data_IF_513834569374
#
_entry.id   IF_513834569374
#
_cell.length_a   1.000
_cell.length_b   1.000
_cell.length_c   1.000
_cell.angle_alpha   90.00
_cell.angle_beta   90.00
_cell.angle_gamma   90.00
#
_symmetry.space_group_name_H-M   'P 1'
#
loop_
_entity.id
_entity.type
_entity.pdbx_description
1 polymer ?
#
# COMPACT_ATOMS: atom_id res chain seq x y z
N UNK A 1 3.93 -8.41 25.89
CA UNK A 1 3.03 -8.75 25.41
C UNK A 1 1.92 -7.83 24.09
N UNK A 2 2.79 -6.18 24.40
CA UNK A 2 2.29 -5.60 23.42
C UNK A 2 2.79 -5.65 21.53
N UNK A 3 3.41 -6.54 21.63
CA UNK A 3 4.25 -7.04 20.28
C UNK A 3 3.45 -8.12 19.81
N UNK A 4 2.80 -9.16 21.06
CA UNK A 4 2.23 -10.11 19.89
C UNK A 4 0.59 -9.63 19.69
N UNK A 5 0.33 -8.60 19.93
CA UNK A 5 -0.93 -8.02 19.33
C UNK A 5 -0.46 -7.48 18.37
N UNK A 6 0.12 -7.18 18.18
CA UNK A 6 1.15 -5.94 17.13
C UNK A 6 1.67 -7.07 15.56
N UNK A 7 1.64 -8.22 16.07
CA UNK A 7 2.06 -9.35 14.98
C UNK A 7 0.73 -10.15 14.74
N UNK A 8 -0.17 -10.34 15.57
CA UNK A 8 -1.47 -10.39 15.06
C UNK A 8 -1.96 -9.46 13.88
N UNK A 9 -1.89 -8.24 14.80
CA UNK A 9 -2.49 -7.20 13.55
C UNK A 9 -2.06 -7.08 11.95
N UNK A 10 -0.21 -7.46 12.33
CA UNK A 10 0.38 -7.80 10.78
C UNK A 10 0.08 -8.86 10.53
N UNK A 11 0.06 -10.22 10.29
CA UNK A 11 -0.67 -11.18 10.04
C UNK A 11 -2.46 -11.21 9.31
N UNK A 12 -3.34 -10.32 10.18
CA UNK A 12 -4.47 -10.18 9.44
C UNK A 12 -3.88 -9.11 8.29
N UNK A 13 -3.52 -8.15 8.37
CA UNK A 13 -3.18 -7.01 7.34
C UNK A 13 -2.53 -8.08 6.06
N UNK A 14 -1.92 -9.16 6.52
CA UNK A 14 -0.96 -9.99 5.41
C UNK A 14 -2.75 -10.76 5.08
N UNK A 15 -3.42 -11.17 5.28
CA UNK A 15 -4.44 -11.37 5.00
C UNK A 15 -5.42 -11.17 4.25
N UNK A 16 -5.37 -9.66 4.20
CA UNK A 16 -6.44 -8.51 3.19
C UNK A 16 -7.05 -8.49 4.12
N UNK A 17 -7.38 -8.48 5.73
CA UNK A 17 -8.09 -7.60 6.76
C UNK A 17 -7.61 -6.32 7.30
N UNK A 18 -8.14 -5.32 6.99
CA UNK A 18 -7.70 -3.72 7.07
C UNK A 18 -7.65 -3.65 8.72
N UNK A 19 -6.69 -3.40 9.28
CA UNK A 19 -6.31 -3.11 10.29
C UNK A 19 -5.69 -1.48 10.77
N UNK A 20 -6.86 -0.34 11.10
CA UNK A 20 -6.35 0.76 10.51
C UNK A 20 -5.56 1.12 12.76
N UNK A 21 -4.67 2.39 12.51
CA UNK A 21 -4.22 2.78 13.82
C UNK A 21 -5.36 3.02 14.87
N UNK A 22 -6.51 3.36 15.06
CA UNK A 22 -7.45 3.50 15.44
C UNK A 22 -8.39 2.09 15.74
N UNK A 23 -8.50 1.08 15.02
CA UNK A 23 -8.51 0.26 15.38
C UNK A 23 -8.19 -0.76 16.40
N UNK A 24 -6.34 -0.92 16.00
CA UNK A 24 -5.87 -1.78 16.76
C UNK A 24 -5.78 -0.64 18.49
N UNK A 25 -6.11 0.43 18.37
CA UNK A 25 -6.07 0.70 19.49
C UNK A 25 -7.71 0.67 20.62
N UNK A 26 -8.91 0.22 19.41
CA UNK A 26 -9.91 -0.06 20.14
C UNK A 26 -9.86 -1.24 20.71
N UNK A 27 -9.12 -2.17 19.85
CA UNK A 27 -8.74 -3.85 20.21
C UNK A 27 -8.57 -4.17 20.93
N UNK A 28 -6.37 -3.27 21.41
CA UNK A 28 -6.06 -3.08 22.76
C UNK A 28 -6.84 -2.81 23.47
N UNK A 29 -7.95 -2.01 23.82
CA UNK A 29 -8.88 -1.82 25.16
C UNK A 29 -9.92 -3.02 25.08
N UNK A 30 -10.07 -3.49 24.42
CA UNK A 30 -11.31 -4.50 24.66
C UNK A 30 -10.67 -5.48 24.68
N UNK A 31 -9.11 -5.73 24.77
CA UNK A 31 -8.65 -7.15 25.08
C UNK A 31 -8.59 -6.87 26.81
N UNK A 32 -7.78 -5.11 27.02
CA UNK A 32 -7.79 -4.95 28.42
C UNK A 32 -9.19 -5.24 29.48
N UNK A 33 -10.05 -5.41 28.89
CA UNK A 33 -11.88 -5.31 29.28
C UNK A 33 -11.51 -6.57 29.56
N UNK A 34 -11.67 -7.34 28.14
CA UNK A 34 -12.05 -8.87 28.11
C UNK A 34 -11.09 -10.14 28.89
N UNK A 35 -9.45 -9.56 28.96
CA UNK A 35 -8.74 -10.58 29.62
C UNK A 35 -8.76 -11.75 28.30
N UNK A 36 -7.66 -12.94 29.01
CA UNK A 36 -7.11 -14.01 28.34
C UNK A 36 -7.93 -15.16 28.54
N UNK A 37 -8.42 -15.06 29.88
CA UNK A 37 -9.10 -16.47 30.73
C UNK A 37 -10.13 -17.38 29.48
N UNK A 38 -10.61 -16.57 28.77
CA UNK A 38 -11.75 -17.36 28.08
C UNK A 38 -11.53 -17.18 26.16
N UNK A 39 -10.98 -18.14 25.78
CA UNK A 39 -10.49 -17.72 24.24
C UNK A 39 -11.93 -17.36 23.36
N UNK A 40 -12.57 -17.92 23.53
CA UNK A 40 -14.60 -17.79 22.39
C UNK A 40 -14.38 -16.22 23.07
N UNK A 41 -14.30 -15.64 24.06
CA UNK A 41 -14.52 -14.29 24.64
C UNK A 41 -13.86 -13.63 23.64
N UNK A 42 -12.60 -13.60 24.24
CA UNK A 42 -11.26 -12.75 23.39
C UNK A 42 -11.46 -13.00 21.65
N UNK A 43 -11.74 -13.99 21.46
CA UNK A 43 -11.81 -14.08 19.47
C UNK A 43 -13.00 -13.46 19.57
N UNK A 44 -14.53 -13.21 20.16
CA UNK A 44 -15.29 -12.87 19.60
C UNK A 44 -15.32 -10.87 19.68
N UNK A 45 -14.67 -11.14 21.08
CA UNK A 45 -14.29 -9.47 21.15
C UNK A 45 -12.98 -9.25 20.25
N UNK A 46 -12.27 -9.62 19.81
CA UNK A 46 -11.43 -8.96 18.41
C UNK A 46 -12.03 -9.41 17.50
N UNK A 47 -13.00 -10.02 17.18
CA UNK A 47 -13.56 -9.96 15.74
C UNK A 47 -14.50 -9.15 15.46
N UNK A 48 -15.34 -8.38 16.89
CA UNK A 48 -16.24 -7.45 16.82
C UNK A 48 -15.41 -6.12 16.18
N UNK A 49 -14.33 -5.91 16.83
CA UNK A 49 -13.71 -4.68 16.64
C UNK A 49 -12.83 -4.34 15.39
N UNK A 50 -11.93 -5.68 14.98
CA UNK A 50 -11.37 -5.57 13.75
C UNK A 50 -12.12 -6.31 12.06
N UNK A 51 -13.40 -6.60 12.58
CA UNK A 51 -13.55 -7.35 11.18
C UNK A 51 -14.71 -6.66 10.72
N UNK A 52 -15.19 -5.65 9.78
CA UNK A 52 -16.07 -5.18 8.76
C UNK A 52 -16.83 -5.62 7.87
N UNK A 53 -16.48 -6.62 7.63
CA UNK A 53 -17.49 -7.51 6.86
C UNK A 53 -17.36 -8.96 6.89
N UNK A 54 -18.25 -9.90 5.86
CA UNK A 54 -18.59 -11.59 6.38
C UNK A 54 -17.47 -11.96 5.72
N UNK A 55 -16.47 -11.47 4.55
CA UNK A 55 -15.20 -11.99 4.41
C UNK A 55 -14.20 -12.19 5.35
N UNK A 56 -14.17 -10.39 5.59
CA UNK A 56 -13.24 -10.46 6.91
C UNK A 56 -13.30 -11.00 8.31
N UNK A 57 -14.60 -11.53 8.56
CA UNK A 57 -15.13 -12.35 9.74
C UNK A 57 -14.37 -13.88 9.39
N UNK A 58 -14.54 -14.95 7.81
CA UNK A 58 -13.79 -15.59 7.63
C UNK A 58 -12.42 -15.65 7.74
N UNK A 59 -11.91 -14.71 7.16
CA UNK A 59 -10.32 -14.27 7.10
C UNK A 59 -9.86 -14.16 8.79
N UNK A 60 -10.36 -13.39 9.40
CA UNK A 60 -10.14 -12.80 10.76
C UNK A 60 -10.20 -14.37 11.61
N UNK A 61 -11.12 -15.39 11.45
CA UNK A 61 -11.18 -16.60 11.90
C UNK A 61 -9.92 -17.65 11.67
N UNK A 62 -9.89 -17.90 10.32
CA UNK A 62 -8.62 -18.59 10.27
C UNK A 62 -7.56 -18.07 10.60
N UNK A 63 -7.28 -16.66 10.39
CA UNK A 63 -5.49 -16.14 11.29
C UNK A 63 -5.77 -16.33 13.00
N UNK A 64 -7.05 -16.45 13.44
CA UNK A 64 -6.89 -16.08 14.64
C UNK A 64 -6.53 -17.75 15.08
N UNK A 65 -6.97 -18.54 14.64
CA UNK A 65 -6.85 -20.22 14.82
C UNK A 65 -5.38 -20.61 14.49
N UNK A 66 -5.04 -20.03 13.64
CA UNK A 66 -3.93 -20.42 13.33
C UNK A 66 -2.64 -19.55 13.69
N UNK A 67 -3.33 -18.27 14.55
CA UNK A 67 -1.92 -17.45 15.16
C UNK A 67 -2.08 -18.07 16.65
N UNK A 68 -3.04 -17.69 17.29
CA UNK A 68 -3.08 -18.80 18.77
C UNK A 68 -3.73 -20.27 18.73
N UNK A 69 -3.20 -21.13 17.91
CA UNK A 69 -3.13 -22.49 17.87
C UNK A 69 -1.92 -22.44 18.88
N UNK A 70 -2.70 -23.34 19.87
CA UNK A 70 -1.54 -23.59 20.98
C UNK A 70 -0.79 -25.22 20.73
N UNK A 71 -0.21 -25.51 19.27
CA UNK A 71 1.25 -26.45 18.88
C UNK A 71 1.44 -26.26 20.39
N UNK A 72 1.36 -26.74 21.37
CA UNK A 72 2.66 -27.12 22.13
C UNK A 72 3.83 -27.65 21.66
N UNK A 73 5.43 -26.77 21.52
CA UNK A 73 6.26 -27.44 20.54
C UNK A 73 6.56 -28.74 21.28
N UNK A 74 6.77 -29.75 20.29
CA UNK A 74 6.98 -31.05 20.60
C UNK A 74 8.30 -31.31 20.77
N UNK A 75 8.59 -31.12 22.32
CA UNK A 75 9.45 -30.94 22.85
C UNK A 75 9.47 -31.91 23.37
N UNK A 76 9.53 -33.30 23.07
CA UNK A 76 9.15 -34.78 24.29
C UNK A 76 10.64 -34.91 24.90
N UNK A 77 10.90 -35.02 26.40
CA UNK A 77 11.56 -34.95 26.94
C UNK A 77 12.34 -36.13 26.64
N UNK A 78 13.75 -36.31 26.60
CA UNK A 78 14.16 -37.28 26.13
C UNK A 78 14.00 -38.12 27.43
N UNK A 79 14.13 -39.50 27.00
CA UNK A 79 14.72 -40.47 27.55
C UNK A 79 15.64 -40.44 28.96
N UNK A 80 14.89 -40.33 30.58
CA UNK A 80 16.01 -40.15 31.39
C UNK A 80 16.95 -41.57 31.91
N UNK A 81 18.19 -41.57 31.23
CA UNK A 81 18.71 -42.06 31.65
C UNK A 81 19.65 -42.15 33.52
N UNK A 82 20.24 -43.38 33.81
CA UNK A 82 20.55 -43.12 35.05
C UNK A 82 21.93 -42.04 35.01
N UNK A 83 22.45 -41.15 35.51
CA UNK A 83 23.42 -40.67 35.74
C UNK A 83 22.81 -38.61 35.61
N UNK A 84 24.38 -38.25 35.44
CA UNK A 84 24.20 -36.82 34.68
C UNK A 84 24.12 -36.41 33.11
N UNK A 85 23.06 -36.16 32.75
CA UNK A 85 23.59 -36.12 31.41
C UNK A 85 24.28 -35.57 30.65
N UNK A 86 25.39 -34.53 31.12
CA UNK A 86 26.54 -33.98 30.33
C UNK A 86 27.56 -35.01 31.01
N UNK A 87 27.60 -36.14 31.22
CA UNK A 87 28.78 -36.76 31.69
C UNK A 87 29.29 -37.62 30.26
N UNK A 88 30.46 -36.85 30.30
CA UNK A 88 31.12 -37.79 28.78
C UNK A 88 31.55 -36.43 27.87
N UNK A 89 30.92 -35.47 28.11
CA UNK A 89 31.20 -34.17 27.11
C UNK A 89 32.51 -33.50 27.58
N UNK A 90 32.93 -32.85 26.41
CA UNK A 90 33.97 -31.73 26.97
C UNK A 90 34.06 -30.54 27.42
N UNK A 91 35.15 -30.04 28.16
CA UNK A 91 35.13 -29.19 29.26
C UNK A 91 34.47 -27.94 28.25
N UNK A 92 33.39 -27.05 29.31
CA UNK A 92 32.87 -25.93 28.61
C UNK A 92 31.50 -26.22 27.86
N UNK A 93 31.18 -27.53 27.51
CA UNK A 93 29.93 -27.77 27.35
C UNK A 93 28.94 -27.58 28.54
N UNK A 94 29.09 -27.13 29.38
CA UNK A 94 28.35 -26.74 30.83
C UNK A 94 27.94 -25.24 30.35
N UNK A 95 28.46 -24.58 29.60
CA UNK A 95 28.79 -23.09 29.57
C UNK A 95 26.93 -23.10 28.08
N UNK A 96 27.07 -24.01 27.74
CA UNK A 96 26.13 -24.16 26.48
C UNK A 96 24.61 -24.05 27.23
N UNK A 97 24.16 -22.69 27.39
CA UNK A 97 22.27 -23.20 27.64
C UNK A 97 21.76 -24.06 26.91
N UNK A 98 21.86 -23.93 25.36
CA UNK A 98 20.81 -24.61 24.47
C UNK A 98 21.08 -26.11 24.84
N UNK A 99 22.23 -26.94 24.99
CA UNK A 99 23.24 -28.25 25.30
C UNK A 99 22.31 -28.62 25.89
N UNK A 100 22.04 -27.49 27.58
CA UNK A 100 21.39 -28.13 29.21
C UNK A 100 19.91 -28.46 28.71
N UNK A 101 19.35 -27.40 28.07
CA UNK A 101 18.09 -27.12 27.79
C UNK A 101 17.61 -29.02 26.79
N UNK A 102 18.24 -28.87 25.67
CA UNK A 102 18.52 -30.45 25.16
C UNK A 102 18.37 -31.54 25.45
N UNK A 103 19.53 -31.69 26.45
CA UNK A 103 20.05 -32.88 27.47
C UNK A 103 19.04 -33.23 28.22
N UNK A 104 18.08 -32.20 29.16
CA UNK A 104 17.72 -32.13 30.37
C UNK A 104 15.64 -32.29 29.64
N UNK A 105 15.55 -31.68 28.44
CA UNK A 105 14.84 -31.66 27.99
C UNK A 105 13.70 -30.94 28.54
N UNK A 106 13.80 -29.47 28.86
CA UNK A 106 13.44 -28.26 29.13
C UNK A 106 12.58 -27.25 27.63
N UNK A 107 11.50 -28.37 27.76
CA UNK A 107 10.73 -27.74 26.48
C UNK A 107 10.20 -26.21 26.35
N UNK A 108 9.65 -25.85 28.04
CA UNK A 108 9.52 -24.02 27.73
C UNK A 108 10.85 -23.40 27.50
N UNK A 109 11.37 -23.80 27.99
CA UNK A 109 13.12 -22.76 27.78
C UNK A 109 13.29 -23.25 26.16
N UNK A 110 13.27 -24.13 25.64
CA UNK A 110 13.82 -24.34 24.73
C UNK A 110 12.69 -23.28 23.19
N UNK A 111 11.19 -23.66 24.04
CA UNK A 111 10.22 -22.84 23.37
C UNK A 111 10.84 -21.08 23.30
N UNK A 112 10.90 -20.56 24.19
CA UNK A 112 11.70 -19.29 24.09
C UNK A 112 12.55 -18.88 24.03
N UNK A 113 13.71 -19.49 24.20
CA UNK A 113 14.91 -19.48 23.34
C UNK A 113 14.47 -19.82 22.05
N UNK A 114 13.81 -20.31 21.32
CA UNK A 114 13.34 -20.71 19.92
C UNK A 114 12.56 -19.38 19.30
N UNK A 115 11.76 -18.75 20.24
CA UNK A 115 11.02 -17.73 20.06
C UNK A 115 11.83 -16.00 20.34
N UNK A 116 12.52 -16.07 21.15
CA UNK A 116 13.74 -14.76 21.00
C UNK A 116 14.71 -14.87 20.21
N UNK A 117 15.00 -16.21 19.63
CA UNK A 117 15.94 -16.11 18.08
C UNK A 117 15.32 -16.09 17.22
N UNK A 118 14.17 -16.21 16.99
CA UNK A 118 13.37 -16.12 15.45
C UNK A 118 12.99 -14.53 15.81
N UNK A 119 12.88 -13.78 16.66
CA UNK A 119 12.84 -12.07 16.31
C UNK A 119 14.17 -11.47 16.32
N UNK A 120 14.93 -12.38 16.66
CA UNK A 120 16.78 -11.95 16.07
C UNK A 120 16.93 -12.26 14.45
N UNK A 121 16.44 -13.38 13.88
CA UNK A 121 16.53 -14.19 12.91
C UNK A 121 15.38 -13.11 12.23
N UNK A 122 14.72 -12.67 12.56
CA UNK A 122 13.06 -12.13 11.82
C UNK A 122 12.18 -12.46 10.96
N UNK A 123 12.13 -14.33 11.74
CA UNK A 123 11.12 -14.78 11.13
C UNK A 123 9.91 -14.59 10.70
N UNK A 124 9.26 -14.11 11.29
CA UNK A 124 8.05 -12.83 11.24
C UNK A 124 7.75 -11.69 9.98
N UNK A 125 9.32 -11.66 9.56
CA UNK A 125 9.03 -11.02 7.82
C UNK A 125 9.42 -12.00 6.60
N UNK A 126 9.04 -13.17 6.84
CA UNK A 126 8.83 -14.33 5.72
C UNK A 126 7.80 -13.76 4.99
N UNK A 127 7.97 -13.74 3.40
CA UNK A 127 6.79 -13.32 2.48
C UNK A 127 6.96 -14.85 1.37
N UNK A 128 8.20 -15.24 0.93
CA UNK A 128 8.02 -16.27 -0.23
C UNK A 128 8.24 -17.92 0.52
N UNK A 129 8.12 -18.96 0.20
CA UNK A 129 8.49 -20.19 0.30
C UNK A 129 9.46 -20.40 -0.06
N UNK A 130 10.49 -19.86 -0.67
CA UNK A 130 11.78 -19.96 -1.26
C UNK A 130 12.79 -19.38 0.52
N UNK A 131 12.30 -18.65 0.63
CA UNK A 131 13.06 -17.73 2.54
C UNK A 131 12.73 -18.74 3.51
N UNK A 132 11.92 -20.09 3.60
CA UNK A 132 11.82 -21.16 4.35
C UNK A 132 13.64 -21.68 5.09
N UNK A 133 14.25 -22.39 3.81
CA UNK A 133 15.19 -22.95 4.15
C UNK A 133 16.46 -22.25 4.75
N UNK A 134 16.35 -20.57 4.48
CA UNK A 134 17.19 -20.05 4.25
C UNK A 134 16.63 -19.37 5.80
N UNK A 135 15.64 -19.23 6.19
CA UNK A 135 15.52 -18.53 7.51
C UNK A 135 15.39 -19.68 8.94
N UNK A 136 15.07 -20.85 8.02
CA UNK A 136 15.28 -22.33 9.22
C UNK A 136 16.69 -22.05 9.89
N UNK A 137 17.41 -22.07 9.13
CA UNK A 137 19.10 -22.00 9.10
C UNK A 137 19.56 -20.73 10.34
N UNK A 138 19.34 -19.72 9.77
CA UNK A 138 19.49 -18.35 10.52
C UNK A 138 18.61 -18.29 11.95
N UNK A 139 17.59 -18.93 12.14
CA UNK A 139 17.11 -19.49 13.01
C UNK A 139 17.87 -19.98 14.18
N UNK A 140 18.00 -21.73 13.89
CA UNK A 140 18.86 -22.39 14.01
C UNK A 140 20.52 -21.98 14.60
N UNK A 141 21.01 -20.96 13.79
CA UNK A 141 22.71 -20.34 14.38
C UNK A 141 21.98 -19.22 15.21
N UNK A 142 21.42 -19.08 15.27
CA UNK A 142 20.83 -17.77 16.14
C UNK A 142 20.56 -18.54 17.81
N UNK A 143 20.02 -19.71 17.58
CA UNK A 143 20.02 -20.54 18.78
C UNK A 143 21.15 -21.01 19.46
N UNK A 144 22.47 -21.11 18.71
CA UNK A 144 23.50 -21.52 18.73
C UNK A 144 23.88 -22.92 18.68
N UNK A 145 23.21 -23.09 17.22
CA UNK A 145 23.09 -24.62 17.05
C UNK A 145 24.82 -25.03 16.37
N UNK A 146 25.72 -23.78 15.93
CA UNK A 146 26.77 -24.14 15.77
C UNK A 146 27.92 -24.93 16.78
N UNK A 147 27.20 -24.22 18.07
CA UNK A 147 28.28 -24.31 19.48
C UNK A 147 27.79 -25.92 19.88
N UNK A 148 26.37 -26.57 19.55
CA UNK A 148 25.84 -28.05 19.87
C UNK A 148 26.91 -28.86 18.92
N UNK A 149 27.19 -28.74 17.50
CA UNK A 149 27.80 -29.15 16.50
C UNK A 149 29.28 -29.45 17.18
N UNK A 150 29.60 -28.41 17.37
CA UNK A 150 30.91 -28.44 18.20
C UNK A 150 31.60 -29.06 19.25
N UNK A 151 30.19 -29.22 20.22
CA UNK A 151 30.68 -30.13 21.05
C UNK A 151 30.18 -31.57 21.06
N UNK A 152 29.39 -31.92 19.76
CA UNK A 152 29.28 -33.18 19.41
C UNK A 152 30.61 -33.66 18.77
N UNK A 153 31.19 -32.99 17.94
CA UNK A 153 32.49 -33.30 17.12
C UNK A 153 33.18 -33.79 18.74
N UNK A 154 33.40 -32.77 19.43
CA UNK A 154 34.85 -33.10 20.79
C UNK A 154 34.22 -34.50 21.40
N UNK A 155 33.23 -34.49 21.66
CA UNK A 155 32.90 -35.66 22.53
C UNK A 155 33.01 -36.84 21.99
N UNK A 156 32.66 -37.15 20.19
CA UNK A 156 32.88 -38.12 19.53
C UNK A 156 34.69 -37.82 19.56
N UNK A 157 35.55 -37.81 19.43
CA UNK A 157 36.80 -37.80 19.75
C UNK A 157 37.86 -38.11 20.93
N UNK A 158 37.07 -37.62 21.88
CA UNK A 158 37.36 -37.58 22.90
C UNK A 158 37.63 -39.29 23.23
N UNK A 159 36.12 -40.27 23.11
CA UNK A 159 36.00 -41.94 22.91
C UNK A 159 35.30 -42.30 24.13
N UNK A 160 34.93 -41.56 25.34
CA UNK A 160 34.39 -41.37 26.27
C UNK A 160 32.68 -40.76 26.47
N UNK A 161 32.27 -39.90 25.57
CA UNK A 161 31.29 -39.43 25.13
C UNK A 161 30.31 -40.06 24.55
N UNK A 162 30.04 -40.51 23.88
CA UNK A 162 29.39 -41.76 22.94
C UNK A 162 28.30 -41.58 23.18
N UNK A 163 27.30 -41.89 24.63
CA UNK A 163 25.50 -41.93 24.85
C UNK A 163 25.17 -40.37 24.75
N UNK A 164 26.35 -39.67 25.65
CA UNK A 164 26.01 -37.84 25.75
C UNK A 164 26.12 -37.22 24.58
N UNK A 165 26.73 -37.48 23.74
CA UNK A 165 27.07 -36.97 21.84
C UNK A 165 25.99 -37.60 21.06
N UNK A 166 25.21 -39.07 21.35
CA UNK A 166 23.90 -39.04 20.62
C UNK A 166 22.55 -38.98 20.93
N UNK A 167 22.92 -38.79 22.45
CA UNK A 167 21.33 -38.01 22.83
C UNK A 167 21.37 -36.56 22.84
N UNK A 168 22.69 -35.55 22.89
CA UNK A 168 22.92 -34.35 22.02
C UNK A 168 22.16 -34.14 20.29
N UNK A 169 22.74 -34.99 19.82
CA UNK A 169 22.26 -35.39 18.18
C UNK A 169 21.04 -35.31 18.16
N UNK A 170 20.07 -36.44 18.78
CA UNK A 170 19.04 -36.74 18.78
C UNK A 170 18.14 -34.96 18.99
N UNK A 171 18.86 -34.55 20.29
CA UNK A 171 18.11 -33.35 20.78
C UNK A 171 18.05 -32.58 19.28
N UNK A 172 19.17 -32.14 18.66
CA UNK A 172 19.35 -31.25 17.55
C UNK A 172 18.60 -31.82 16.23
N UNK A 173 18.80 -32.98 16.21
CA UNK A 173 17.34 -33.43 15.25
C UNK A 173 15.87 -33.03 15.16
N UNK A 174 15.37 -33.03 16.78
CA UNK A 174 14.21 -32.54 17.47
C UNK A 174 14.15 -30.79 17.18
N UNK A 175 15.24 -30.02 17.50
CA UNK A 175 15.33 -28.77 17.13
C UNK A 175 15.15 -28.32 16.16
N UNK A 176 15.94 -28.91 15.01
CA UNK A 176 15.83 -28.96 13.78
C UNK A 176 14.36 -28.98 13.37
N UNK A 177 13.90 -29.87 13.57
CA UNK A 177 12.16 -30.10 12.74
C UNK A 177 11.68 -29.49 13.46
N UNK A 178 11.49 -28.98 14.73
CA UNK A 178 10.76 -27.85 15.42
C UNK A 178 10.91 -26.70 14.63
N UNK A 179 11.91 -26.20 14.36
CA UNK A 179 12.13 -24.97 13.73
C UNK A 179 12.16 -24.92 12.70
N UNK A 180 11.74 -25.69 11.73
CA UNK A 180 10.96 -26.03 10.42
C UNK A 180 9.67 -25.97 10.18
N UNK A 181 8.58 -26.46 11.43
CA UNK A 181 7.50 -26.45 11.82
C UNK A 181 7.42 -24.78 12.18
N UNK A 182 7.74 -24.07 13.04
CA UNK A 182 7.65 -22.89 13.42
C UNK A 182 8.02 -21.87 12.25
N UNK A 183 8.98 -22.06 11.58
CA UNK A 183 9.24 -20.71 10.57
C UNK A 183 7.72 -21.49 9.08
N UNK A 184 7.44 -22.93 8.76
CA UNK A 184 6.22 -22.94 8.37
C UNK A 184 5.05 -22.28 8.54
N UNK A 185 4.48 -22.52 9.68
CA UNK A 185 3.69 -21.80 10.74
C UNK A 185 3.57 -20.28 10.16
N UNK A 186 4.95 -19.65 10.39
CA UNK A 186 5.33 -17.82 10.30
C UNK A 186 5.06 -17.98 8.63
N UNK A 187 5.10 -18.80 7.87
CA UNK A 187 5.26 -18.47 6.43
C UNK A 187 3.43 -18.40 6.61
N UNK A 188 2.68 -19.65 7.18
CA UNK A 188 1.27 -19.61 6.38
C UNK A 188 0.67 -18.31 6.72
N UNK A 189 0.88 -18.29 8.68
CA UNK A 189 0.69 -17.01 8.95
C UNK A 189 0.40 -15.16 7.81
N UNK A 190 2.15 -15.43 7.87
CA UNK A 190 2.35 -13.83 6.75
C UNK A 190 2.57 -14.06 5.27
N UNK A 191 2.87 -15.05 4.89
CA UNK A 191 2.49 -15.05 3.21
C UNK A 191 1.33 -15.26 2.49
N UNK A 192 0.13 -15.69 3.78
CA UNK A 192 -1.41 -15.78 2.76
C UNK A 192 -1.32 -14.95 2.11
N UNK A 193 -1.23 -13.48 1.95
CA UNK A 193 -1.53 -12.19 0.93
C UNK A 193 -0.43 -11.35 0.59
N UNK A 194 1.12 -12.45 1.11
CA UNK A 194 2.34 -11.97 0.21
C UNK A 194 2.19 -12.51 -1.30
N UNK A 195 1.76 -13.46 -1.87
CA UNK A 195 1.67 -13.31 -3.39
C UNK A 195 1.35 -12.26 -4.19
N UNK A 196 -0.08 -11.46 -3.45
CA UNK A 196 -1.04 -10.50 -3.45
C UNK A 196 0.01 -8.82 -3.56
N UNK A 197 0.13 -9.44 -2.48
CA UNK A 197 0.84 -7.82 -2.41
C UNK A 197 2.68 -7.76 -3.07
N UNK A 198 2.84 -8.72 -3.19
CA UNK A 198 4.07 -8.75 -4.01
C UNK A 198 3.58 -8.64 -5.25
N UNK A 199 2.78 -9.24 -5.98
CA UNK A 199 2.41 -9.07 -7.22
C UNK A 199 1.73 -7.35 -7.02
N UNK A 200 1.07 -6.39 -6.78
CA UNK A 200 0.89 -5.63 -6.61
C UNK A 200 2.20 -4.31 -6.05
N UNK A 201 2.97 -5.11 -5.85
CA UNK A 201 4.62 -3.82 -5.58
C UNK A 201 5.27 -4.30 -6.61
N UNK A 202 5.19 -5.30 -7.86
CA UNK A 202 5.27 -5.68 -8.93
C UNK A 202 4.90 -4.79 -9.85
N UNK A 203 3.47 -4.63 -10.24
CA UNK A 203 2.93 -3.64 -10.91
C UNK A 203 3.29 -2.34 -10.58
N UNK A 204 2.99 -2.09 -9.65
CA UNK A 204 3.57 -0.34 -8.79
C UNK A 204 4.82 -0.51 -9.72
N UNK A 205 5.98 -0.89 -10.07
CA UNK A 205 7.54 -0.88 -10.35
C UNK A 205 6.99 -0.86 -11.62
N UNK A 206 6.37 -1.63 -12.31
CA UNK A 206 6.23 -2.13 -13.62
C UNK A 206 6.33 -0.53 -14.56
N UNK A 207 7.38 -0.70 -15.33
CA UNK A 207 7.07 0.52 -16.09
C UNK A 207 6.00 0.55 -17.19
N UNK A 208 4.87 1.30 -17.53
CA UNK A 208 3.87 0.83 -17.84
C UNK A 208 3.96 1.34 -19.58
N UNK A 209 5.09 1.78 -20.27
CA UNK A 209 5.33 1.28 -21.47
C UNK A 209 6.22 0.32 -21.85
N UNK A 210 6.78 -0.58 -21.36
CA UNK A 210 7.57 -1.80 -21.34
C UNK A 210 6.83 -2.68 -22.77
N UNK A 211 7.73 -3.19 -23.75
CA UNK A 211 7.52 -3.79 -24.80
C UNK A 211 6.99 -5.21 -24.21
N UNK A 212 5.70 -5.35 -24.81
CA UNK A 212 5.29 -6.62 -24.19
C UNK A 212 3.65 -6.54 -23.56
N UNK A 213 3.27 -5.31 -23.22
CA UNK A 213 1.72 -4.66 -22.72
C UNK A 213 2.17 -5.72 -21.22
N UNK A 214 0.33 -5.01 -20.56
CA UNK A 214 0.18 -5.49 -19.23
C UNK A 214 -1.01 -6.93 -19.66
N UNK A 215 -0.18 -7.95 -18.88
CA UNK A 215 -0.95 -9.29 -18.66
C UNK A 215 -2.79 -8.88 -18.43
N UNK A 216 -3.95 -9.49 -19.12
CA UNK A 216 -4.76 -9.56 -18.42
C UNK A 216 -5.69 -9.36 -17.12
N UNK A 217 -5.00 -10.19 -16.33
CA UNK A 217 -4.80 -10.48 -15.03
C UNK A 217 -4.34 -8.96 -14.18
N UNK A 218 -3.10 -8.91 -14.86
CA UNK A 218 -2.36 -7.71 -14.11
C UNK A 218 -3.09 -5.82 -14.46
N UNK A 219 -4.16 -6.19 -15.53
CA UNK A 219 -4.94 -5.24 -15.96
C UNK A 219 -5.73 -5.00 -15.26
N UNK A 220 -6.58 -5.91 -14.44
CA UNK A 220 -7.88 -6.14 -13.53
C UNK A 220 -7.43 -5.71 -12.38
N UNK A 221 -5.86 -5.77 -12.20
CA UNK A 221 -5.45 -5.26 -10.55
C UNK A 221 -5.37 -3.86 -10.62
N UNK A 222 -4.39 -3.82 -11.73
CA UNK A 222 -3.85 -2.16 -12.06
C UNK A 222 -5.33 -1.40 -12.03
N UNK A 223 -6.30 -1.71 -12.84
CA UNK A 223 -7.56 -1.08 -13.08
C UNK A 223 -8.05 -0.68 -11.65
N UNK A 224 -8.31 -1.70 -10.50
CA UNK A 224 -8.60 -1.68 -9.11
C UNK A 224 -7.58 -1.11 -8.06
N UNK A 225 -6.08 -0.73 -7.95
CA UNK A 225 -5.64 -0.11 -7.87
C UNK A 225 -5.65 1.34 -8.20
N UNK A 226 -5.88 2.03 -9.48
CA UNK A 226 -6.13 3.16 -9.96
C UNK A 226 -7.43 3.62 -9.10
N UNK A 227 -8.66 2.90 -9.39
CA UNK A 227 -9.89 2.77 -8.95
C UNK A 227 -9.72 3.72 -7.58
N UNK A 228 -9.41 2.63 -6.41
CA UNK A 228 -8.33 3.36 -5.28
C UNK A 228 -8.14 4.47 -4.51
N UNK A 229 -7.41 4.61 -6.02
CA UNK A 229 -6.24 6.15 -5.95
C UNK A 229 -7.32 7.42 -6.74
N UNK A 230 -8.18 7.07 -7.73
CA UNK A 230 -9.10 8.28 -7.81
C UNK A 230 -9.96 8.48 -6.78
N UNK A 231 -10.73 6.94 -5.79
CA UNK A 231 -11.50 7.32 -4.88
C UNK A 231 -10.91 8.28 -3.70
N UNK A 232 -9.33 8.03 -3.33
CA UNK A 232 -8.60 8.91 -2.14
C UNK A 232 -8.57 10.74 -2.61
N UNK A 233 -8.58 10.94 -3.97
CA UNK A 233 -8.59 11.70 -4.68
C UNK A 233 -9.77 12.23 -4.42
N UNK A 234 -10.76 11.99 -4.94
CA UNK A 234 -12.32 12.27 -5.20
C UNK A 234 -12.56 12.57 -3.47
N UNK A 235 -12.52 11.71 -2.58
CA UNK A 235 -12.86 12.01 -1.17
C UNK A 235 -12.23 13.05 -0.96
N UNK A 236 -11.25 13.57 -0.96
CA UNK A 236 -10.98 15.20 -0.40
C UNK A 236 -11.54 16.12 -1.19
N UNK A 237 -11.44 15.97 -2.62
CA UNK A 237 -11.94 16.87 -3.30
C UNK A 237 -13.50 17.65 -3.15
N UNK A 238 -13.83 16.46 -2.77
CA UNK A 238 -15.34 16.60 -2.39
C UNK A 238 -15.74 16.99 -0.92
N UNK A 239 -14.80 16.45 -0.15
CA UNK A 239 -14.84 17.69 1.07
C UNK A 239 -14.89 19.42 0.60
N UNK A 240 -16.89 19.66 0.74
CA UNK A 240 -17.40 21.12 1.36
C UNK A 240 -16.27 21.90 2.35
N UNK A 241 -15.22 22.97 1.93
CA UNK A 241 -15.12 23.89 2.73
C UNK A 241 -15.64 24.53 2.75
N UNK A 242 -16.29 24.87 4.55
CA UNK A 242 -17.41 25.91 4.91
C UNK A 242 -16.14 26.75 5.79
N UNK A 243 -15.62 27.94 5.29
CA UNK A 243 -15.10 28.48 6.26
C UNK A 243 -15.70 29.58 7.12
N UNK A 244 -15.94 29.01 8.36
CA UNK A 244 -16.00 30.00 9.47
C UNK A 244 -16.27 29.19 10.53
N UNK A 245 -15.35 28.50 11.62
CA UNK A 245 -15.78 28.86 12.88
C UNK A 245 -15.26 30.10 14.36
N UNK A 246 -15.06 30.97 13.44
CA UNK A 246 -14.38 32.36 13.94
C UNK A 246 -13.67 33.07 12.77
N UNK A 247 -14.69 34.52 12.97
CA UNK A 247 -14.49 35.96 11.98
C UNK A 247 -15.72 36.66 12.18
N UNK A 248 -15.93 37.08 11.07
CA UNK A 248 -17.24 38.23 10.81
C UNK A 248 -18.52 37.68 10.80
N UNK A 249 -19.08 38.25 12.06
CA UNK A 249 -20.63 38.08 12.48
C UNK A 249 -21.61 38.25 11.62
N UNK A 250 -22.71 37.26 11.13
CA UNK A 250 -23.31 37.62 10.41
C UNK A 250 -24.47 38.23 11.56
N UNK A 251 -24.36 39.54 11.51
CA UNK A 251 -25.38 40.37 12.46
C UNK A 251 -26.82 40.06 11.88
N UNK A 252 -27.24 40.05 10.98
CA UNK A 252 -28.65 40.26 10.33
C UNK A 252 -28.62 38.67 10.83
N UNK A 253 -28.44 37.71 10.71
CA UNK A 253 -28.77 36.19 10.86
C UNK A 253 -28.94 35.87 12.19
N UNK A 254 -27.56 36.39 12.94
CA UNK A 254 -27.66 36.35 14.70
C UNK A 254 -28.65 37.37 15.44
N UNK A 255 -29.09 38.49 15.05
CA UNK A 255 -29.78 39.21 15.62
C UNK A 255 -31.67 38.08 15.45
N UNK A 256 -31.68 37.90 14.03
CA UNK A 256 -33.09 37.10 13.78
C UNK A 256 -32.98 35.61 14.47
N UNK A 257 -32.00 35.36 14.65
CA UNK A 257 -31.43 33.90 15.48
C UNK A 257 -32.20 34.37 17.15
N UNK A 258 -31.44 35.52 17.90
CA UNK A 258 -31.62 35.92 18.89
C UNK A 258 -33.25 36.24 19.62
N UNK A 259 -33.82 36.79 18.30
CA UNK A 259 -35.65 37.33 18.23
C UNK A 259 -36.11 36.52 19.53
N UNK A 260 -36.26 35.30 19.31
CA UNK A 260 -37.08 34.23 20.44
C UNK A 260 -36.54 34.69 21.91
N UNK A 261 -35.32 35.08 22.10
CA UNK A 261 -34.86 35.13 23.57
C UNK A 261 -34.31 36.94 24.02
N UNK A 262 -35.08 37.91 23.35
CA UNK A 262 -35.80 39.13 23.26
C UNK A 262 -34.17 39.78 22.77
N UNK A 263 -33.64 39.73 21.95
CA UNK A 263 -32.80 40.17 21.37
C UNK A 263 -31.19 39.54 21.96
N UNK A 264 -30.91 38.94 22.23
CA UNK A 264 -29.67 38.27 23.13
C UNK A 264 -28.81 37.54 22.72
N UNK A 265 -27.90 37.67 22.00
CA UNK A 265 -27.30 36.80 21.20
C UNK A 265 -26.81 35.74 21.72
N UNK A 266 -27.77 34.70 22.33
CA UNK A 266 -26.75 33.33 22.67
C UNK A 266 -25.79 32.13 21.55
N UNK A 267 -26.43 32.75 20.65
CA UNK A 267 -26.12 31.92 19.48
C UNK A 267 -25.22 32.68 18.22
N UNK A 268 -23.94 32.84 18.48
CA UNK A 268 -23.34 33.71 17.27
C UNK A 268 -23.19 32.79 15.94
N UNK A 269 -23.82 33.39 15.18
CA UNK A 269 -23.77 32.75 13.91
C UNK A 269 -22.83 33.47 12.83
N UNK A 270 -21.15 32.80 12.54
CA UNK A 270 -20.73 33.60 11.42
C UNK A 270 -20.75 33.20 10.46
N UNK A 271 -20.40 34.65 9.40
CA UNK A 271 -20.39 34.82 8.03
C UNK A 271 -20.02 33.28 7.57
N UNK A 272 -20.39 32.46 7.05
CA UNK A 272 -19.64 31.33 6.60
C UNK A 272 -19.70 31.53 5.05
N UNK A 273 -18.29 31.92 4.50
CA UNK A 273 -17.84 31.85 3.11
C UNK A 273 -17.77 30.27 2.62
N UNK A 274 -18.91 29.96 1.60
CA UNK A 274 -19.02 29.05 0.79
C UNK A 274 -17.65 28.65 0.11
N UNK A 275 -16.77 27.90 -0.10
CA UNK A 275 -15.66 27.96 -0.74
C UNK A 275 -16.75 26.69 -1.96
N UNK A 276 -16.70 26.73 -3.36
CA UNK A 276 -16.95 26.54 -4.54
C UNK A 276 -16.84 25.02 -4.81
N UNK A 277 -17.34 23.90 -4.39
CA UNK A 277 -16.35 22.85 -5.01
C UNK A 277 -15.76 22.75 -6.24
N UNK A 278 -14.25 22.26 -5.89
CA UNK A 278 -12.86 22.34 -7.00
C UNK A 278 -13.76 21.49 -8.45
N UNK A 279 -13.41 21.85 -9.37
CA UNK A 279 -13.42 21.07 -10.43
C UNK A 279 -11.89 20.77 -11.38
N UNK A 280 -12.34 19.80 -12.29
CA UNK A 280 -11.37 19.08 -12.64
C UNK A 280 -11.43 19.07 -14.30
N UNK A 281 -10.56 19.69 -15.09
CA UNK A 281 -10.62 19.52 -16.43
C UNK A 281 -8.99 18.79 -16.51
N UNK A 282 -9.53 17.45 -17.37
CA UNK A 282 -8.29 16.71 -17.84
C UNK A 282 -8.17 16.23 -19.13
N UNK A 283 -6.87 16.53 -19.56
CA UNK A 283 -6.78 16.29 -20.83
C UNK A 283 -5.54 15.53 -21.29
N UNK A 284 -5.74 14.15 -21.98
CA UNK A 284 -5.09 13.63 -22.61
C UNK A 284 -4.89 12.74 -23.74
N UNK A 285 -3.51 12.81 -24.22
CA UNK A 285 -3.05 12.45 -25.04
C UNK A 285 -3.25 11.03 -25.53
N UNK A 286 -3.31 10.76 -26.88
CA UNK A 286 -3.70 9.15 -27.28
C UNK A 286 -3.01 9.35 -28.53
N UNK A 287 -2.48 10.19 -28.89
CA UNK A 287 -1.20 9.99 -30.08
C UNK A 287 -0.49 8.99 -30.55
N UNK A 288 0.45 9.02 -31.57
CA UNK A 288 1.06 7.33 -31.36
C UNK A 288 2.08 7.60 -30.67
N UNK A 289 2.81 8.19 -30.47
CA UNK A 289 3.83 8.78 -29.06
C UNK A 289 3.65 8.31 -27.93
N UNK A 290 2.26 8.26 -27.82
CA UNK A 290 1.73 7.58 -26.11
C UNK A 290 1.33 6.31 -26.46
N UNK A 291 1.98 5.40 -27.63
CA UNK A 291 0.77 4.83 -27.86
C UNK A 291 0.87 3.06 -26.39
N UNK A 292 2.39 3.05 -25.96
CA UNK A 292 2.22 2.39 -24.88
C UNK A 292 1.70 2.64 -23.51
N UNK A 293 1.59 4.19 -23.12
CA UNK A 293 1.02 4.69 -22.41
C UNK A 293 -0.47 4.81 -22.24
N UNK A 294 -0.87 4.82 -22.97
CA UNK A 294 -2.33 4.88 -23.95
C UNK A 294 -3.47 4.07 -22.73
N UNK A 295 -3.53 2.94 -22.67
CA UNK A 295 -4.11 2.91 -22.12
C UNK A 295 -4.53 3.05 -20.82
N UNK A 296 -2.89 3.06 -20.38
CA UNK A 296 -2.95 3.29 -19.14
C UNK A 296 -3.56 4.55 -18.65
N UNK A 297 -3.19 5.85 -18.70
CA UNK A 297 -3.94 7.23 -19.18
C UNK A 297 -5.32 7.10 -19.04
N UNK A 298 -5.57 6.07 -20.22
CA UNK A 298 -6.99 6.64 -20.04
C UNK A 298 -8.03 5.52 -18.93
N UNK A 299 -7.21 4.87 -18.35
CA UNK A 299 -7.92 4.06 -17.54
C UNK A 299 -8.00 4.41 -15.89
N UNK A 300 -6.71 5.54 -15.78
CA UNK A 300 -7.05 6.20 -14.78
C UNK A 300 -7.90 7.72 -14.84
N UNK A 301 -7.95 8.35 -16.46
CA UNK A 301 -8.91 9.31 -17.15
C UNK A 301 -10.32 8.51 -16.66
N UNK A 302 -10.58 7.33 -17.15
CA UNK A 302 -12.00 6.76 -16.42
C UNK A 302 -12.09 6.52 -15.08
N UNK A 303 -11.20 6.17 -14.71
CA UNK A 303 -11.09 6.00 -12.85
C UNK A 303 -11.83 7.08 -12.57
N UNK A 304 -11.14 8.55 -12.50
CA UNK A 304 -11.18 9.72 -11.99
C UNK A 304 -12.93 10.28 -12.22
N UNK A 305 -13.16 10.31 -13.90
CA UNK A 305 -14.34 10.37 -14.22
C UNK A 305 -15.48 9.45 -13.60
N UNK A 306 -15.46 8.69 -13.04
CA UNK A 306 -16.50 7.80 -12.25
C UNK A 306 -16.36 8.18 -10.63
N UNK A 307 -15.29 9.15 -10.22
CA UNK A 307 -15.61 9.19 -8.69
C UNK A 307 -15.36 10.99 -8.52
N UNK A 308 -15.15 12.02 -9.12
CA UNK A 308 -14.76 13.21 -9.01
C UNK A 308 -16.07 13.68 -9.81
N UNK A 309 -17.30 14.09 -9.39
CA UNK A 309 -18.58 14.93 -9.83
C UNK A 309 -18.59 15.76 -10.28
N UNK A 310 -17.44 16.78 -10.52
CA UNK A 310 -17.30 17.82 -11.61
C UNK A 310 -15.89 17.41 -12.52
N UNK A 311 -16.01 16.87 -13.26
CA UNK A 311 -14.84 16.49 -13.85
C UNK A 311 -15.42 17.10 -15.61
N UNK A 312 -14.40 17.10 -16.22
CA UNK A 312 -14.15 16.88 -17.88
C UNK A 312 -12.66 16.22 -18.47
N UNK A 313 -13.39 15.79 -19.48
CA UNK A 313 -12.32 14.57 -19.65
C UNK A 313 -12.67 14.95 -21.02
N UNK A 314 -11.29 15.62 -21.65
CA UNK A 314 -10.70 15.47 -23.13
C UNK A 314 -9.53 14.14 -23.47
N UNK A 315 -9.55 13.77 -25.06
CA UNK A 315 -8.84 13.18 -25.85
C UNK A 315 -8.19 14.05 -27.06
N UNK A 316 -6.74 14.08 -26.94
CA UNK A 316 -6.51 14.53 -28.29
C UNK A 316 -5.58 13.54 -29.22
N UNK A 317 -5.69 13.99 -30.26
CA UNK A 317 -4.41 13.14 -31.33
C UNK A 317 -4.79 13.94 -32.78
N UNK A 318 -4.20 14.87 -32.92
CA UNK A 318 -4.25 15.56 -33.93
C UNK A 318 -5.15 17.06 -33.82
N UNK A 319 -6.29 16.62 -33.19
CA UNK A 319 -7.16 17.20 -32.78
C UNK A 319 -7.90 17.12 -31.53
N UNK A 320 -8.92 17.71 -30.45
CA UNK A 320 -9.29 17.64 -29.44
C UNK A 320 -10.33 17.18 -29.50
N UNK A 321 -11.37 16.36 -29.03
CA UNK A 321 -12.59 15.50 -28.72
C UNK A 321 -13.08 15.86 -27.29
N UNK A 322 -14.51 15.99 -26.65
CA UNK A 322 -14.52 15.53 -25.38
C UNK A 322 -14.68 13.83 -25.37
N UNK A 323 -14.16 13.59 -24.60
CA UNK A 323 -14.86 12.44 -23.90
C UNK A 323 -15.92 11.81 -23.09
N UNK A 324 -16.46 12.71 -21.99
CA UNK A 324 -17.27 12.63 -21.48
C UNK A 324 -18.49 10.92 -21.60
N UNK A 325 -19.18 12.09 -22.88
CA UNK A 325 -20.60 10.77 -23.08
C UNK A 325 -20.05 9.67 -23.56
N UNK A 326 -18.38 9.04 -23.38
CA UNK A 326 -18.19 8.19 -23.63
C UNK A 326 -18.38 7.03 -22.65
N UNK A 327 -17.26 8.15 -21.59
CA UNK A 327 -16.67 7.38 -20.57
C UNK A 327 -18.22 7.18 -19.47
N UNK A 328 -18.77 8.07 -19.53
CA UNK A 328 -20.42 8.12 -18.95
C UNK A 328 -21.16 6.62 -19.25
N UNK A 329 -21.27 6.10 -20.72
CA UNK A 329 -22.04 5.44 -21.58
C UNK A 329 -21.39 3.66 -21.55
N UNK A 330 -20.40 3.73 -21.60
CA UNK A 330 -19.40 2.31 -21.53
C UNK A 330 -18.79 1.82 -20.57
N UNK A 331 -18.67 0.36 -20.25
CA UNK A 331 -17.83 -0.32 -19.21
C UNK A 331 -16.64 0.49 -19.89
N UNK A 332 -15.48 0.27 -19.05
CA UNK A 332 -13.95 0.85 -18.98
C UNK A 332 -13.21 0.14 -20.42
N UNK A 333 -13.44 -1.16 -20.49
CA UNK A 333 -12.69 -1.38 -21.79
C UNK A 333 -13.50 -1.06 -22.94
N UNK A 334 -14.73 -0.82 -23.12
CA UNK A 334 -15.44 -0.66 -24.28
C UNK A 334 -15.16 1.15 -24.15
N UNK A 335 -15.04 2.05 -23.10
CA UNK A 335 -14.60 3.24 -23.25
C UNK A 335 -13.36 3.26 -23.80
N UNK A 336 -12.38 2.70 -23.42
CA UNK A 336 -11.23 2.94 -23.92
C UNK A 336 -10.71 2.70 -25.65
N UNK A 337 -11.67 1.68 -25.83
CA UNK A 337 -11.31 1.19 -27.14
C UNK A 337 -12.20 2.18 -27.98
N UNK A 338 -13.40 2.64 -27.67
CA UNK A 338 -13.97 3.83 -28.61
C UNK A 338 -13.03 4.76 -28.52
N UNK A 339 -12.54 5.52 -27.36
CA UNK A 339 -11.97 6.56 -27.83
C UNK A 339 -10.66 5.95 -28.55
N UNK A 340 -10.00 5.05 -28.50
CA UNK A 340 -8.71 4.84 -29.06
C UNK A 340 -8.77 4.27 -30.73
N UNK A 341 -10.41 3.95 -30.36
CA UNK A 341 -11.01 3.74 -32.68
C UNK A 341 -11.17 4.84 -32.77
N UNK A 342 -11.72 6.57 -32.14
CA UNK A 342 -12.37 6.96 -32.72
C UNK A 342 -11.29 8.62 -32.91
N UNK A 343 -10.29 8.94 -31.96
CA UNK A 343 -8.85 9.84 -32.51
C UNK A 343 -7.69 9.12 -32.03
N UNK A 344 -7.44 7.58 -31.52
CA UNK A 344 -6.22 7.46 -31.50
C UNK A 344 -5.00 7.40 -32.23
N UNK A 345 -3.66 7.22 -31.84
CA UNK A 345 -2.65 6.66 -32.59
C UNK A 345 -2.57 7.50 -34.06
N UNK A 346 -2.50 8.76 -34.05
CA UNK A 346 -2.55 9.92 -35.15
C UNK A 346 -1.37 10.80 -34.75
N UNK A 347 -0.88 11.81 -35.81
CA UNK A 347 0.54 12.60 -35.22
C UNK A 347 0.05 13.23 -34.30
N UNK A 348 1.17 13.52 -33.00
CA UNK A 348 0.72 14.42 -32.09
C UNK A 348 0.93 16.25 -32.49
N UNK A 349 0.13 17.17 -32.33
CA UNK A 349 -0.23 17.77 -32.03
C UNK A 349 -0.73 18.80 -31.13
N UNK A 350 0.29 19.36 -30.57
CA UNK A 350 0.19 20.24 -28.99
C UNK A 350 -0.53 21.31 -29.17
N UNK A 351 -0.32 22.12 -29.73
CA UNK A 351 -0.48 23.27 -31.00
C UNK A 351 -1.57 23.45 -31.16
N UNK A 352 -2.47 22.49 -32.12
CA UNK A 352 -3.74 22.60 -31.75
C UNK A 352 -5.04 21.85 -31.35
N UNK A 353 -4.14 21.34 -30.66
CA UNK A 353 -4.87 20.53 -29.49
C UNK A 353 -5.42 22.03 -28.34
N UNK A 354 -4.51 22.97 -27.80
CA UNK A 354 -4.39 23.81 -27.12
C UNK A 354 -5.30 25.08 -27.77
N UNK A 355 -5.15 25.25 -29.19
CA UNK A 355 -5.86 25.68 -29.98
C UNK A 355 -7.66 25.69 -29.79
N UNK A 356 -8.06 24.53 -30.30
CA UNK A 356 -9.15 23.84 -29.71
C UNK A 356 -9.81 23.86 -28.81
N UNK A 357 -9.08 23.61 -27.49
CA UNK A 357 -9.39 23.64 -26.43
C UNK A 357 -9.35 25.10 -25.94
N UNK A 358 -8.48 26.06 -26.32
CA UNK A 358 -8.65 27.43 -26.05
C UNK A 358 -10.15 28.36 -26.81
N UNK A 359 -10.66 27.54 -27.55
CA UNK A 359 -11.58 28.30 -28.42
C UNK A 359 -13.16 28.00 -28.12
N UNK A 360 -12.89 26.55 -27.97
CA UNK A 360 -14.02 26.02 -27.61
C UNK A 360 -14.50 25.80 -25.71
N UNK A 361 -13.16 25.62 -25.36
CA UNK A 361 -13.62 25.39 -23.88
C UNK A 361 -12.95 25.89 -22.71
N UNK A 362 -12.16 27.49 -22.98
CA UNK A 362 -11.70 28.14 -21.95
C UNK A 362 -12.65 28.81 -20.74
N UNK A 363 -13.32 29.07 -21.15
CA UNK A 363 -14.89 29.81 -20.54
C UNK A 363 -15.13 28.14 -19.12
N UNK A 364 -14.86 27.08 -19.07
CA UNK A 364 -14.98 26.27 -18.29
C UNK A 364 -14.03 26.42 -17.24
N UNK A 365 -12.57 27.10 -17.67
CA UNK A 365 -11.23 27.54 -16.82
C UNK A 365 -11.21 28.53 -16.15
N UNK A 366 -11.60 28.26 -14.61
CA UNK A 366 -11.41 29.49 -14.11
C UNK A 366 -10.67 29.45 -12.25
N UNK A 367 -10.53 30.22 -11.55
CA UNK A 367 -9.85 30.07 -10.30
C UNK A 367 -10.25 28.80 -9.33
N UNK A 368 -11.15 28.23 -9.93
CA UNK A 368 -11.24 26.76 -9.18
C UNK A 368 -11.28 25.39 -9.97
N UNK A 369 -11.08 25.43 -10.97
CA UNK A 369 -10.06 24.56 -11.73
C UNK A 369 -9.22 24.37 -11.87
N UNK A 370 -8.53 22.66 -11.58
CA UNK A 370 -7.56 22.18 -11.85
C UNK A 370 -7.54 21.62 -12.93
N UNK A 371 -6.25 21.58 -13.94
CA UNK A 371 -6.13 21.39 -14.97
C UNK A 371 -4.89 20.50 -14.94
N UNK A 372 -5.53 18.77 -15.68
CA UNK A 372 -4.53 17.87 -16.01
C UNK A 372 -4.38 17.57 -16.85
N UNK A 373 -2.69 17.87 -17.89
CA UNK A 373 -2.12 16.99 -18.82
C UNK A 373 -1.83 15.54 -18.87
N UNK A 374 -2.34 15.04 -19.39
CA UNK A 374 -1.43 13.51 -19.03
C UNK A 374 -1.24 13.14 -21.31
N UNK A 375 0.27 13.60 -20.81
CA UNK A 375 0.53 13.14 -21.92
C UNK A 375 2.38 13.52 -21.92
N UNK A 376 3.38 13.01 -23.36
CA UNK A 376 4.36 13.06 -23.75
C UNK A 376 5.50 14.75 -23.74
N UNK A 377 4.28 15.21 -24.15
CA UNK A 377 4.82 16.98 -24.61
C UNK A 377 5.62 16.81 -26.24
N UNK A 378 5.28 16.17 -27.12
CA UNK A 378 6.16 15.80 -28.23
C UNK A 378 5.17 16.44 -28.84
N UNK A 379 5.31 17.83 -29.66
CA UNK A 379 5.12 18.65 -30.87
C UNK A 379 5.11 18.22 -32.56
N UNK A 380 6.54 17.32 -32.09
CA UNK A 380 6.47 16.69 -33.88
C UNK A 380 7.03 18.13 -34.38
N UNK A 381 7.87 18.94 -33.76
CA UNK A 381 8.14 20.10 -34.29
C UNK A 381 7.21 21.46 -35.01
N UNK A 382 5.97 21.24 -34.69
CA UNK A 382 5.04 22.14 -34.87
C UNK A 382 5.17 23.05 -33.57
N UNK A 383 4.27 24.61 -33.97
CA UNK A 383 4.35 25.38 -32.28
C UNK A 383 3.90 24.86 -31.30
N UNK A 384 4.37 24.76 -30.25
CA UNK A 384 3.90 24.70 -29.19
C UNK A 384 2.78 25.63 -28.31
N UNK A 385 2.72 26.72 -29.14
CA UNK A 385 1.52 27.40 -28.50
C UNK A 385 1.50 27.90 -27.16
N UNK A 386 2.72 28.51 -26.61
CA UNK A 386 3.09 28.81 -25.00
C UNK A 386 2.18 30.06 -24.89
N UNK A 387 1.83 30.63 -25.65
CA UNK A 387 0.57 31.99 -25.29
C UNK A 387 -0.34 31.73 -24.83
N UNK A 388 -1.32 30.03 -25.17
CA UNK A 388 -2.38 29.13 -24.76
C UNK A 388 -2.00 29.13 -23.44
N UNK A 389 -0.86 27.75 -23.47
CA UNK A 389 -0.77 27.35 -22.20
C UNK A 389 -0.26 28.70 -21.04
N UNK A 390 0.15 29.55 -21.24
CA UNK A 390 0.41 30.78 -20.22
C UNK A 390 -0.83 31.36 -20.26
N UNK A 391 -2.09 31.27 -21.36
CA UNK A 391 -3.31 31.73 -20.75
C UNK A 391 -4.05 30.84 -19.82
N UNK A 392 -3.97 29.13 -19.64
CA UNK A 392 -4.74 28.21 -19.00
C UNK A 392 -3.75 28.61 -17.40
N UNK A 393 -2.89 28.77 -17.46
CA UNK A 393 -2.28 28.88 -16.30
C UNK A 393 -2.66 30.15 -15.22
N UNK A 394 -2.60 30.83 -15.84
CA UNK A 394 -3.36 32.50 -15.39
C UNK A 394 -4.78 32.16 -14.92
N UNK A 395 -5.34 31.71 -15.85
CA UNK A 395 -7.37 31.28 -15.42
C UNK A 395 -7.16 30.30 -14.48
N UNK A 396 -6.21 29.33 -14.36
CA UNK A 396 -7.12 27.55 -14.00
C UNK A 396 -6.32 28.32 -12.43
N UNK A 397 -6.76 27.40 -11.24
CA UNK A 397 -6.79 27.36 -9.77
C UNK A 397 -4.76 26.64 -9.65
N UNK A 398 -4.42 25.89 -11.02
CA UNK A 398 -3.60 24.90 -11.38
C UNK A 398 -3.62 24.35 -12.03
N UNK A 399 -2.22 23.61 -12.91
CA UNK A 399 -1.89 23.22 -13.64
C UNK A 399 -1.25 21.93 -13.56
N UNK A 400 -1.54 20.98 -13.72
CA UNK A 400 -0.92 19.76 -13.26
C UNK A 400 -0.16 18.93 -14.91
N UNK A 401 1.08 18.60 -15.03
CA UNK A 401 1.54 17.80 -15.90
C UNK A 401 1.97 16.22 -15.42
N UNK A 402 1.12 15.00 -16.11
CA UNK A 402 1.86 13.81 -15.72
C UNK A 402 2.40 13.07 -17.39
N UNK A 403 3.77 13.18 -16.88
CA UNK A 403 4.29 12.62 -18.85
C UNK A 403 4.81 11.16 -18.70
N UNK A 404 4.72 10.23 -19.82
CA UNK A 404 4.71 8.95 -19.73
C UNK A 404 6.23 8.70 -19.71
N UNK A 405 7.03 9.91 -20.03
CA UNK A 405 8.62 10.06 -20.58
C UNK A 405 8.99 10.43 -19.32
N UNK A 406 10.40 9.77 -19.09
CA UNK A 406 11.46 10.44 -17.91
C UNK A 406 11.74 11.37 -18.34
N UNK A 407 11.91 12.53 -17.08
CA UNK A 407 12.32 13.64 -17.32
C UNK A 407 13.51 14.47 -18.10
N UNK A 408 14.82 13.22 -18.34
CA UNK A 408 16.19 13.03 -19.10
C UNK A 408 15.31 13.33 -20.68
N UNK A 409 14.38 13.03 -21.13
CA UNK A 409 13.72 12.88 -21.86
C UNK A 409 13.22 14.24 -22.43
N UNK A 410 12.68 15.19 -21.52
CA UNK A 410 12.15 16.52 -22.45
C UNK A 410 13.09 17.28 -22.33
N UNK A 411 14.17 17.54 -22.40
CA UNK A 411 15.13 17.85 -23.25
C UNK A 411 15.40 17.17 -24.66
N UNK A 412 14.98 16.39 -25.15
CA UNK A 412 15.55 15.47 -26.17
C UNK A 412 14.46 15.65 -27.25
N UNK A 413 14.93 15.02 -28.68
CA UNK A 413 14.06 15.08 -29.97
C UNK A 413 13.39 16.41 -30.50
N UNK A 414 12.36 16.31 -30.30
CA UNK A 414 11.08 16.86 -30.19
C UNK A 414 9.93 16.99 -29.37
N UNK A 415 10.65 17.02 -28.01
CA UNK A 415 10.10 17.39 -26.75
C UNK A 415 9.83 18.69 -26.27
N UNK A 416 8.95 19.22 -26.40
CA UNK A 416 8.67 20.71 -26.31
C UNK A 416 8.47 20.86 -24.77
N UNK A 417 8.51 19.35 -23.38
CA UNK A 417 7.95 19.85 -22.61
C UNK A 417 8.57 20.42 -21.12
N UNK A 418 10.02 20.73 -21.47
CA UNK A 418 10.91 21.68 -20.70
C UNK A 418 10.67 23.20 -21.29
N UNK A 419 9.34 23.71 -21.93
CA UNK A 419 8.97 24.90 -22.45
C UNK A 419 7.88 25.03 -21.93
N UNK A 420 6.90 23.86 -21.63
CA UNK A 420 5.42 23.46 -21.35
C UNK A 420 5.48 24.25 -19.67
N UNK A 421 6.71 23.29 -18.86
CA UNK A 421 6.91 22.73 -17.39
C UNK A 421 6.89 24.50 -17.10
N UNK A 422 7.00 25.57 -17.28
CA UNK A 422 7.54 26.78 -16.99
C UNK A 422 5.64 27.23 -16.60
N UNK A 423 4.70 26.62 -17.05
CA UNK A 423 3.38 26.91 -17.04
C UNK A 423 2.75 26.03 -15.98
N UNK A 424 3.31 24.92 -15.50
CA UNK A 424 3.04 24.33 -14.90
C UNK A 424 3.18 24.43 -13.68
N UNK A 425 1.62 24.27 -12.26
CA UNK A 425 2.50 24.14 -10.97
C UNK A 425 3.03 22.75 -10.76
N UNK A 426 2.37 21.51 -11.16
CA UNK A 426 3.63 20.42 -11.20
C UNK A 426 3.50 19.77 -12.78
N UNK A 427 4.88 19.59 -12.50
CA UNK A 427 5.32 18.78 -13.58
C UNK A 427 6.11 17.49 -13.19
N UNK A 428 5.59 16.16 -13.78
CA UNK A 428 6.45 14.65 -13.02
C UNK A 428 5.71 14.03 -14.11
N UNK A 429 6.97 12.90 -14.07
CA UNK A 429 7.09 11.30 -15.17
C UNK A 429 6.34 10.75 -14.08
N UNK A 430 5.12 9.98 -14.77
CA UNK A 430 4.17 9.29 -13.83
C UNK A 430 3.89 7.88 -15.21
N UNK A 431 5.10 6.90 -15.19
CA UNK A 431 5.42 6.22 -16.14
C UNK A 431 4.90 4.54 -14.89
N UNK A 432 4.82 4.49 -13.78
CA UNK A 432 4.35 3.70 -12.89
C UNK A 432 2.86 3.87 -12.03
N UNK A 433 2.59 2.94 -11.50
CA UNK A 433 1.21 3.44 -10.46
C UNK A 433 2.25 3.89 -9.24
N UNK A 434 3.27 3.38 -8.77
CA UNK A 434 3.91 4.16 -7.69
C UNK A 434 4.20 5.40 -7.66
N UNK A 435 4.74 6.06 -8.76
CA UNK A 435 5.14 7.50 -9.33
C UNK A 435 3.69 8.09 -9.09
N UNK A 436 2.56 7.54 -10.12
CA UNK A 436 0.91 8.54 -10.00
C UNK A 436 0.56 7.96 -8.62
N UNK A 437 1.19 7.58 -7.51
CA UNK A 437 0.27 7.07 -6.18
C UNK A 437 1.26 8.36 -5.34
N UNK A 438 2.57 8.81 -5.48
CA UNK A 438 3.64 9.85 -5.35
C UNK A 438 2.69 11.23 -5.59
N UNK A 439 2.66 11.25 -6.64
CA UNK A 439 2.16 12.41 -7.79
C UNK A 439 0.71 12.90 -6.77
N UNK A 440 -0.28 11.53 -6.60
CA UNK A 440 -0.88 11.99 -6.18
C UNK A 440 -1.15 12.82 -4.45
N UNK A 441 -0.65 12.12 -3.99
CA UNK A 441 -0.31 12.03 -2.42
C UNK A 441 0.36 13.80 -2.70
N UNK A 442 1.50 14.38 -3.51
CA UNK A 442 2.02 15.59 -3.26
C UNK A 442 0.80 16.16 -3.80
N UNK A 443 0.24 16.00 -4.78
CA UNK A 443 -0.88 16.93 -5.31
C UNK A 443 -2.20 17.24 -3.69
N UNK A 444 -2.39 16.22 -3.06
CA UNK A 444 -3.68 16.50 -2.01
C UNK A 444 -2.28 17.06 -0.97
N UNK A 445 -0.73 17.29 -0.79
CA UNK A 445 -0.28 18.28 0.29
C UNK A 445 -0.26 19.46 0.24
N UNK A 446 0.02 19.76 -1.25
CA UNK A 446 0.44 20.55 -2.04
C UNK A 446 -0.38 21.93 -2.17
N UNK A 447 -1.79 21.44 -2.39
CA UNK A 447 -2.75 22.13 -2.77
C UNK A 447 -3.81 22.19 -2.16
N UNK A 448 -3.59 21.52 -0.88
CA UNK A 448 -5.13 21.81 0.23
C UNK A 448 -3.92 22.07 1.73
N UNK A 449 -4.04 23.82 1.52
CA UNK A 449 -3.33 24.11 3.00
C UNK A 449 -4.40 23.48 4.36
N UNK A 450 -3.00 22.86 5.37
CA UNK A 450 -4.58 22.12 6.31
C UNK A 450 -5.75 23.24 7.06
#
# INVERSE_FOLDING_TARGET
MQGALEDFFRALRAADVKVSPAEAIDAHRTVETVGFSDRELFKDALCATLAKSADEVVRFDSIFETFFSRDKPAFEPAPQGEGDPMDGLPEGAEDSDLARMLLEGDAPGLAQAMEEAAQRAQVSQIRLTTQRSRLTRRLLEEMGLAEIEAIIAGARRNGDGGEAADRLEAGKRRLTEEAQRYVERQHELYAAGSGKMLREEMLARKALNAEGGIDPVDQAMMQALVKKMAKRLADRYSRRRNRARKGHMDVRRTLRKSMPYGGMPFEIVWKTEKIDKPSIICICDVSKSVAAAAQFLLTFLYSLNEVVDRMEAYAFSGRLISVNDILDDEHIDGAIFQVLRKIGFQQTDYGKSLEDFCENHLDRVDRHTTVIFLGDGRSNYADPRLDLMATIHNRARSVIWLNPEPESYWTQGDSVMHRYERFCHVAKTCNTLGQLERIIEDVLRTYVPH
#
